data_IF_175057631573
#
_entry.id   IF_175057631573
#
_cell.length_a   1.000
_cell.length_b   1.000
_cell.length_c   1.000
_cell.angle_alpha   90.00
_cell.angle_beta   90.00
_cell.angle_gamma   90.00
#
_symmetry.space_group_name_H-M   'P 1'
#
loop_
_entity.id
_entity.type
_entity.pdbx_description
1 polymer ?
#
# COMPACT_ATOMS: atom_id res chain seq x y z
N UNK A 1 -11.27 12.22 9.59
CA UNK A 1 -10.68 12.48 8.07
C UNK A 1 -12.14 11.89 7.33
N UNK A 2 -12.83 12.70 6.33
CA UNK A 2 -14.09 12.51 5.85
C UNK A 2 -14.16 11.65 4.91
N UNK A 3 -15.19 10.94 4.38
CA UNK A 3 -15.10 9.92 2.90
C UNK A 3 -14.29 10.85 2.05
N UNK A 4 -14.91 11.98 1.92
CA UNK A 4 -14.08 12.74 0.53
C UNK A 4 -12.77 13.29 0.39
N UNK A 5 -12.21 13.02 1.95
CA UNK A 5 -10.68 13.88 1.92
C UNK A 5 -10.29 12.39 1.90
N UNK A 6 -10.38 10.80 2.10
CA UNK A 6 -9.78 9.59 2.07
C UNK A 6 -9.86 9.36 0.34
N UNK A 7 -11.13 9.38 -0.75
CA UNK A 7 -11.14 9.74 -2.03
C UNK A 7 -10.25 10.40 -2.61
N UNK A 8 -10.34 11.55 -2.51
CA UNK A 8 -9.21 12.55 -2.89
C UNK A 8 -7.56 12.31 -2.88
N UNK A 9 -7.18 11.29 -1.45
CA UNK A 9 -5.88 11.01 -1.46
C UNK A 9 -5.86 9.35 -1.98
N UNK A 10 -6.75 8.83 -2.07
CA UNK A 10 -6.96 7.29 -3.12
C UNK A 10 -6.75 7.96 -4.52
N UNK A 11 -7.48 8.99 -5.20
CA UNK A 11 -7.08 9.36 -6.50
C UNK A 11 -5.55 10.21 -6.93
N UNK A 12 -5.02 10.07 -6.38
CA UNK A 12 -3.63 10.73 -5.98
C UNK A 12 -2.42 9.48 -5.64
N UNK A 13 -3.04 8.36 -6.01
CA UNK A 13 -2.16 6.99 -5.45
C UNK A 13 -1.05 7.13 -6.95
N UNK A 14 -2.05 6.96 -8.00
CA UNK A 14 -1.56 6.78 -9.46
C UNK A 14 -0.01 7.85 -9.92
N UNK A 15 0.08 8.56 -8.94
CA UNK A 15 0.91 9.53 -9.17
C UNK A 15 2.19 9.29 -8.54
N UNK A 16 2.12 8.63 -7.42
CA UNK A 16 2.87 8.45 -6.28
C UNK A 16 3.28 6.95 -6.43
N UNK A 17 2.73 5.66 -7.01
CA UNK A 17 2.66 4.63 -7.29
C UNK A 17 3.94 3.97 -7.59
N UNK A 18 4.75 4.35 -8.67
CA UNK A 18 5.47 4.15 -9.44
C UNK A 18 7.08 4.69 -8.45
N UNK A 19 6.82 5.63 -7.27
CA UNK A 19 8.40 6.10 -6.88
C UNK A 19 7.85 5.34 -5.43
N UNK A 20 6.99 4.09 -5.46
CA UNK A 20 7.08 3.96 -4.31
C UNK A 20 8.29 2.57 -4.35
N UNK A 21 8.57 2.56 -2.97
CA UNK A 21 9.55 0.81 -2.66
C UNK A 21 8.85 -0.30 -3.45
N UNK A 22 9.36 -1.28 -3.46
CA UNK A 22 8.40 -2.34 -4.21
C UNK A 22 7.77 -3.27 -2.85
N UNK A 23 8.64 -3.10 -1.18
CA UNK A 23 8.20 -3.38 -0.21
C UNK A 23 6.69 -2.64 0.02
N UNK A 24 6.59 -1.32 -0.28
CA UNK A 24 5.66 -0.32 -0.12
C UNK A 24 4.05 -0.37 -0.82
N UNK A 25 4.67 -1.31 -2.40
CA UNK A 25 3.51 -1.24 -2.98
C UNK A 25 3.10 -2.41 -2.87
N UNK A 26 3.81 -3.68 -2.34
CA UNK A 26 2.78 -4.82 -1.85
C UNK A 26 2.28 -4.98 -0.82
N UNK A 27 2.97 -4.32 0.48
CA UNK A 27 1.77 -4.00 1.70
C UNK A 27 0.47 -3.00 1.46
N UNK A 28 0.26 -1.93 0.20
CA UNK A 28 -0.36 -1.56 -0.30
C UNK A 28 -1.59 -3.08 -1.20
N UNK A 29 -1.28 -3.41 -1.92
CA UNK A 29 -1.87 -4.17 -2.03
C UNK A 29 -2.24 -5.72 -1.54
N UNK A 30 -1.61 -6.17 -0.10
CA UNK A 30 -2.20 -6.37 0.72
C UNK A 30 -3.01 -5.66 1.77
N UNK A 31 -3.79 -5.04 2.19
CA UNK A 31 -4.55 -3.78 2.64
C UNK A 31 -5.58 -3.90 1.74
N UNK A 32 -5.21 -3.61 0.54
CA UNK A 32 -6.62 -3.53 -0.42
C UNK A 32 -7.38 -5.13 -0.54
N UNK A 33 -6.20 -6.22 -1.07
CA UNK A 33 -6.51 -7.71 -1.91
C UNK A 33 -7.20 -8.41 -0.38
N UNK A 34 -8.23 -8.78 -0.10
CA UNK A 34 -8.08 -9.87 0.34
C UNK A 34 -8.08 -11.33 0.16
N UNK A 35 -8.29 -11.59 -1.36
CA UNK A 35 -7.86 -12.81 -2.14
C UNK A 35 -7.97 -12.32 -3.53
N UNK A 36 -6.52 -13.00 -4.29
CA UNK A 36 -7.02 -13.56 -5.92
C UNK A 36 -6.68 -15.43 -5.94
N UNK A 37 -7.73 -15.21 -6.82
CA UNK A 37 -8.45 -16.55 -7.46
C UNK A 37 -7.86 -15.99 -8.77
N UNK A 38 -6.89 -17.45 -8.92
CA UNK A 38 -6.17 -17.77 -10.69
C UNK A 38 -7.37 -19.01 -10.70
N UNK A 39 -7.77 -18.82 -12.13
CA UNK A 39 -8.17 -19.81 -13.22
C UNK A 39 -7.70 -19.61 -14.71
N UNK A 40 -7.52 -20.77 -15.52
CA UNK A 40 -7.69 -21.03 -16.83
C UNK A 40 -8.28 -19.81 -17.73
N UNK A 41 -9.06 -19.39 -17.19
CA UNK A 41 -10.22 -18.43 -17.74
C UNK A 41 -9.92 -17.14 -16.85
N UNK A 42 -10.29 -16.84 -16.08
CA UNK A 42 -10.49 -15.71 -15.80
C UNK A 42 -9.50 -15.71 -14.12
N UNK A 43 -9.35 -14.64 -13.80
CA UNK A 43 -8.23 -13.99 -12.78
C UNK A 43 -9.37 -12.91 -12.09
N UNK A 44 -9.71 -13.14 -10.46
CA UNK A 44 -10.64 -12.98 -9.85
C UNK A 44 -10.18 -12.61 -8.72
N UNK A 45 -10.40 -10.95 -8.09
CA UNK A 45 -9.62 -10.33 -7.64
C UNK A 45 -11.08 -9.92 -6.61
N UNK A 46 -10.71 -10.10 -4.97
CA UNK A 46 -11.87 -9.72 -4.23
C UNK A 46 -10.50 -8.95 -3.37
N UNK A 47 -11.79 -7.68 -2.93
CA UNK A 47 -11.22 -6.77 -2.33
C UNK A 47 -11.85 -6.76 -0.88
N UNK A 48 -10.86 -6.29 0.12
CA UNK A 48 -11.10 -5.98 1.68
C UNK A 48 -12.25 -4.89 1.49
N UNK A 49 -13.64 -5.53 1.97
CA UNK A 49 -14.49 -4.47 2.49
C UNK A 49 -14.26 -3.15 2.81
N UNK A 50 -13.27 -3.18 4.26
CA UNK A 50 -12.44 -1.73 4.68
C UNK A 50 -10.94 -1.49 4.05
N UNK A 51 -10.73 -2.57 2.98
CA UNK A 51 -9.47 -2.44 2.77
C UNK A 51 -8.99 -0.80 2.48
N UNK A 52 -9.84 0.52 1.89
CA UNK A 52 -9.43 1.67 2.14
C UNK A 52 -9.14 2.28 3.12
N UNK A 53 -10.06 2.26 4.17
CA UNK A 53 -9.95 2.19 5.53
C UNK A 53 -8.88 2.13 6.39
N UNK A 54 -8.04 0.96 6.20
CA UNK A 54 -6.65 0.17 6.26
C UNK A 54 -5.28 0.93 5.48
N UNK A 55 -5.70 1.18 4.51
CA UNK A 55 -4.79 2.05 3.48
C UNK A 55 -4.90 2.97 3.95
N UNK A 56 -5.89 3.98 4.32
CA UNK A 56 -5.96 4.91 5.01
C UNK A 56 -4.81 5.76 6.25
N UNK A 57 -5.22 4.57 7.37
CA UNK A 57 -4.74 4.67 8.46
C UNK A 57 -3.03 3.83 8.20
N UNK A 58 -3.08 3.07 7.30
CA UNK A 58 -1.75 3.14 7.08
C UNK A 58 -0.60 4.08 6.63
N UNK A 59 -1.22 5.16 5.57
CA UNK A 59 -0.33 6.25 4.90
C UNK A 59 -0.15 7.42 6.04
N UNK A 60 -1.57 7.34 6.98
CA UNK A 60 -0.94 8.09 8.47
C UNK A 60 -0.12 7.87 9.19
N UNK A 61 -0.04 6.38 9.36
CA UNK A 61 0.94 5.64 10.45
C UNK A 61 2.37 6.09 9.47
N UNK A 62 2.70 5.84 8.55
CA UNK A 62 3.39 6.00 7.20
C UNK A 62 4.40 7.55 7.38
N UNK A 63 3.43 8.13 7.71
CA UNK A 63 3.85 9.58 7.51
C UNK A 63 4.08 10.50 8.65
N UNK A 64 3.61 9.34 10.30
CA UNK A 64 4.12 9.54 11.86
C UNK A 64 5.47 9.10 11.79
N UNK A 65 5.89 8.11 11.21
CA UNK A 65 7.46 7.01 11.95
C UNK A 65 7.92 6.66 11.13
N UNK A 66 8.41 8.15 10.02
CA UNK A 66 9.81 8.46 9.40
C UNK A 66 10.98 8.39 10.14
N UNK A 67 11.21 7.43 11.09
CA UNK A 67 13.19 6.73 11.11
C UNK A 67 12.97 5.93 10.65
N UNK A 68 14.10 6.40 9.45
CA UNK A 68 14.62 5.13 8.37
C UNK A 68 15.94 4.39 9.85
N UNK A 69 15.60 3.16 9.19
CA UNK A 69 17.15 2.59 9.73
C UNK A 69 18.55 2.93 9.29
N UNK A 70 19.29 3.90 9.67
CA UNK A 70 20.30 3.82 9.11
C UNK A 70 21.38 2.89 8.55
N UNK A 71 21.45 3.17 6.91
CA UNK A 71 22.09 2.01 6.10
C UNK A 71 23.29 0.83 6.85
N UNK A 72 22.57 -0.37 5.90
CA UNK A 72 23.55 -1.24 6.85
C UNK A 72 25.03 -1.28 6.68
N UNK A 73 25.16 -1.41 7.82
CA UNK A 73 26.84 -1.17 8.21
C UNK A 73 27.44 -2.14 6.94
N UNK A 74 28.31 -1.90 6.30
CA UNK A 74 29.65 -2.62 6.72
C UNK A 74 29.61 -3.83 6.47
N UNK A 75 29.69 -5.03 4.99
CA UNK A 75 29.79 -5.95 5.28
C UNK A 75 29.91 -6.70 3.76
N UNK A 76 31.59 -6.96 3.66
CA UNK A 76 32.00 -7.33 2.29
C UNK A 76 32.28 -5.69 1.42
N UNK A 77 33.44 -5.52 1.90
CA UNK A 77 35.32 -4.92 1.17
C UNK A 77 36.19 -5.05 1.81
#
# INVERSE_FOLDING_TARGET
MTEMQVAVALSRIDIVWENLFPLEQHRIVQLLVERVVVSQQELRVQLHRNGIEHFALDVVRAAGGKSVPAAAGEALA
#
